data_IF_049864702866
#
_entry.id   IF_049864702866
#
_cell.length_a   1.000
_cell.length_b   1.000
_cell.length_c   1.000
_cell.angle_alpha   90.00
_cell.angle_beta   90.00
_cell.angle_gamma   90.00
#
_symmetry.space_group_name_H-M   'P 1'
#
loop_
_entity.id
_entity.type
_entity.pdbx_description
1 polymer ?
#
# COMPACT_ATOMS: atom_id res chain seq x y z
N UNK A 1 1.83 -64.43 4.24
CA UNK A 1 1.75 -64.62 5.98
C UNK A 1 2.57 -65.00 6.61
N UNK A 2 3.39 -64.28 7.97
CA UNK A 2 4.33 -64.01 8.20
C UNK A 2 5.78 -63.93 7.69
N UNK A 3 6.36 -62.33 8.78
CA UNK A 3 5.54 -61.45 10.05
C UNK A 3 7.35 -60.97 10.42
N UNK A 4 7.12 -59.66 10.66
CA UNK A 4 7.86 -58.48 10.95
C UNK A 4 9.05 -59.38 11.97
N UNK A 5 10.30 -58.47 12.03
CA UNK A 5 11.23 -58.25 13.05
C UNK A 5 11.92 -56.84 12.81
N UNK A 6 11.17 -55.76 13.90
CA UNK A 6 11.53 -54.51 14.41
C UNK A 6 12.82 -54.76 14.63
N UNK A 7 13.71 -53.41 14.88
CA UNK A 7 14.84 -52.63 16.42
C UNK A 7 15.63 -52.40 15.64
N UNK A 8 15.86 -50.83 15.50
CA UNK A 8 15.60 -49.51 16.17
C UNK A 8 17.38 -49.42 17.30
N UNK A 9 17.47 -48.45 17.10
CA UNK A 9 18.39 -47.37 18.38
C UNK A 9 19.80 -47.37 17.55
N UNK A 10 20.79 -46.43 17.78
CA UNK A 10 20.42 -44.62 18.34
C UNK A 10 21.32 -43.54 17.31
N UNK A 11 20.59 -42.57 18.34
CA UNK A 11 21.14 -40.72 18.18
C UNK A 11 22.26 -41.08 19.04
N UNK A 12 23.77 -40.78 18.30
CA UNK A 12 24.57 -39.35 18.26
C UNK A 12 25.43 -38.28 17.16
N UNK A 13 26.22 -37.35 17.75
CA UNK A 13 25.81 -36.31 18.41
C UNK A 13 26.53 -34.90 17.82
N UNK A 14 25.33 -33.97 18.30
CA UNK A 14 25.73 -32.57 17.67
C UNK A 14 27.65 -32.02 17.78
N UNK A 15 27.99 -31.59 16.69
CA UNK A 15 29.15 -30.71 17.13
C UNK A 15 28.58 -29.74 16.42
N UNK A 16 28.98 -28.68 17.32
CA UNK A 16 28.74 -27.00 17.32
C UNK A 16 29.78 -26.45 15.89
N UNK A 17 29.63 -25.43 15.03
CA UNK A 17 30.87 -24.26 14.72
C UNK A 17 32.00 -24.76 14.43
N UNK A 18 31.66 -24.09 12.83
CA UNK A 18 33.52 -23.71 12.53
C UNK A 18 33.19 -22.62 11.32
N UNK A 19 33.38 -21.57 11.88
CA UNK A 19 33.38 -20.17 11.16
C UNK A 19 34.24 -20.67 10.13
N UNK A 20 33.75 -19.67 9.35
CA UNK A 20 34.07 -18.82 7.78
C UNK A 20 34.13 -17.68 7.95
N UNK A 21 34.75 -16.53 7.93
CA UNK A 21 34.74 -15.26 7.45
C UNK A 21 34.99 -15.30 6.02
N UNK A 22 34.39 -14.44 5.07
CA UNK A 22 34.77 -13.70 4.04
C UNK A 22 35.43 -14.07 2.80
N UNK A 23 34.64 -14.20 1.43
CA UNK A 23 35.30 -13.73 0.44
C UNK A 23 34.44 -13.44 -0.14
N UNK A 24 34.83 -12.55 -1.12
CA UNK A 24 33.75 -11.09 -1.97
C UNK A 24 33.95 -11.39 -3.47
N UNK A 25 32.91 -10.84 -3.81
CA UNK A 25 32.72 -10.63 -5.50
C UNK A 25 32.31 -11.69 -5.89
N UNK A 26 31.02 -11.42 -6.14
CA UNK A 26 30.04 -11.18 -7.24
C UNK A 26 29.48 -10.25 -7.56
N UNK A 27 30.38 -9.75 -8.84
CA UNK A 27 29.58 -8.17 -9.44
C UNK A 27 28.42 -8.05 -10.04
N UNK A 28 27.49 -7.39 -10.05
CA UNK A 28 26.51 -7.00 -10.76
C UNK A 28 25.81 -7.53 -11.26
N UNK A 29 24.33 -7.01 -10.63
CA UNK A 29 23.28 -7.09 -11.62
C UNK A 29 21.93 -6.39 -10.83
N UNK A 30 22.30 -4.94 -11.65
CA UNK A 30 21.15 -3.86 -10.66
C UNK A 30 19.63 -4.27 -10.62
N UNK A 31 19.17 -5.19 -10.33
CA UNK A 31 17.82 -5.05 -9.36
C UNK A 31 18.01 -5.25 -8.36
N UNK A 32 17.58 -4.51 -7.26
CA UNK A 32 17.21 -4.44 -5.73
C UNK A 32 15.76 -5.20 -5.82
N UNK A 33 16.08 -6.17 -5.49
CA UNK A 33 14.91 -7.14 -5.12
C UNK A 33 14.67 -6.51 -3.48
N UNK A 34 13.35 -5.98 -3.76
CA UNK A 34 12.71 -5.79 -2.60
C UNK A 34 12.33 -7.17 -1.65
N UNK A 35 13.55 -7.67 -1.69
CA UNK A 35 13.48 -8.67 -0.09
C UNK A 35 13.67 -8.19 1.02
N UNK A 36 12.71 -6.76 1.36
CA UNK A 36 13.03 -6.29 2.94
C UNK A 36 11.66 -6.11 3.62
N UNK A 37 11.76 -7.54 4.89
CA UNK A 37 10.40 -7.42 5.63
C UNK A 37 9.14 -8.26 5.23
N UNK A 38 9.49 -9.33 5.48
CA UNK A 38 8.49 -10.49 6.85
C UNK A 38 9.33 -10.59 8.02
N UNK A 39 9.81 -9.47 8.86
CA UNK A 39 10.22 -9.55 9.82
C UNK A 39 8.84 -9.34 10.81
N UNK A 40 8.50 -10.62 11.33
CA UNK A 40 7.64 -10.72 12.52
C UNK A 40 7.70 -9.13 12.87
N UNK A 41 6.64 -8.14 13.49
CA UNK A 41 6.81 -7.32 14.43
C UNK A 41 7.24 -5.69 14.08
N UNK A 42 7.10 -5.57 12.70
CA UNK A 42 6.92 -4.26 11.91
C UNK A 42 5.55 -3.98 11.92
N UNK A 43 4.52 -2.57 12.05
CA UNK A 43 3.41 -2.55 11.92
C UNK A 43 3.65 -1.58 10.69
N UNK A 44 2.94 -2.69 9.53
CA UNK A 44 3.18 -1.62 8.31
C UNK A 44 2.22 -0.40 8.30
N UNK A 45 3.07 0.10 7.61
CA UNK A 45 2.36 1.66 7.63
C UNK A 45 1.06 1.85 6.88
N UNK A 46 0.32 2.63 6.60
CA UNK A 46 -0.89 2.74 5.66
C UNK A 46 -0.54 2.42 4.32
N UNK A 47 0.52 3.08 3.96
CA UNK A 47 1.31 3.74 2.40
C UNK A 47 1.77 2.28 1.66
N UNK A 48 2.67 1.19 3.13
CA UNK A 48 3.60 -0.57 3.07
C UNK A 48 1.81 -0.78 2.54
N UNK A 49 1.20 -1.29 3.16
CA UNK A 49 -0.07 -1.40 3.53
C UNK A 49 -0.76 -1.37 2.12
N UNK A 50 -1.21 0.03 1.47
CA UNK A 50 -1.54 0.09 0.03
C UNK A 50 -0.68 -0.91 -0.77
N UNK A 51 0.69 -0.16 -0.88
CA UNK A 51 1.71 -0.64 -1.64
C UNK A 51 1.45 -2.05 -2.08
N UNK A 52 1.54 -3.07 -0.96
CA UNK A 52 1.55 -4.21 -0.84
C UNK A 52 0.29 -5.25 -1.92
N UNK A 53 -1.31 -4.04 -1.58
CA UNK A 53 -2.36 -4.96 -2.12
C UNK A 53 -2.06 -4.43 -3.24
N UNK A 54 -1.76 -3.42 -3.82
CA UNK A 54 -1.49 -2.80 -4.99
C UNK A 54 -1.00 -3.95 -6.10
N UNK A 55 0.22 -4.47 -5.73
CA UNK A 55 1.81 -4.84 -6.24
C UNK A 55 1.30 -6.28 -6.13
N UNK A 56 0.38 -6.96 -5.77
CA UNK A 56 -0.29 -8.30 -5.13
C UNK A 56 -1.34 -8.35 -6.39
N UNK A 57 -1.86 -7.27 -7.20
CA UNK A 57 -2.83 -7.64 -7.95
C UNK A 57 -2.49 -7.92 -9.23
N UNK A 58 -2.71 -8.49 -10.12
CA UNK A 58 -2.67 -9.12 -11.61
C UNK A 58 -3.66 -8.32 -12.53
N UNK A 59 -3.41 -7.21 -13.34
CA UNK A 59 -4.54 -6.65 -14.22
C UNK A 59 -4.03 -7.82 -15.61
N UNK A 60 -5.17 -7.66 -15.57
CA UNK A 60 -5.46 -8.53 -17.10
C UNK A 60 -5.80 -7.93 -18.44
N UNK A 61 -5.28 -7.63 -19.13
CA UNK A 61 -4.81 -7.26 -20.42
C UNK A 61 -5.97 -7.58 -21.35
N UNK A 62 -6.67 -9.19 -21.21
CA UNK A 62 -7.34 -9.62 -21.48
C UNK A 62 -8.86 -9.09 -21.52
N UNK A 63 -9.28 -8.22 -20.25
CA UNK A 63 -10.39 -8.09 -19.63
C UNK A 63 -10.49 -6.55 -19.73
N UNK A 64 -11.55 -5.80 -20.45
CA UNK A 64 -11.79 -4.67 -19.77
C UNK A 64 -11.58 -3.90 -18.78
N UNK A 65 -11.82 -2.60 -18.60
CA UNK A 65 -11.05 -1.83 -17.20
C UNK A 65 -11.90 -2.14 -16.49
N UNK A 66 -13.15 -1.95 -16.96
CA UNK A 66 -14.12 -2.31 -15.72
C UNK A 66 -14.14 -3.35 -15.09
N UNK A 67 -14.15 -4.81 -16.22
CA UNK A 67 -13.68 -5.61 -15.70
C UNK A 67 -12.78 -5.92 -14.12
N UNK A 68 -11.44 -4.88 -14.94
CA UNK A 68 -10.50 -5.22 -13.85
C UNK A 68 -10.78 -4.50 -12.88
N UNK A 69 -11.71 -3.17 -12.99
CA UNK A 69 -12.14 -2.56 -11.76
C UNK A 69 -12.45 -3.28 -10.93
N UNK A 70 -13.79 -4.37 -11.31
CA UNK A 70 -14.01 -5.11 -9.96
C UNK A 70 -13.29 -6.43 -9.48
N UNK A 71 -12.77 -6.59 -10.07
CA UNK A 71 -11.76 -7.45 -9.31
C UNK A 71 -10.52 -6.90 -8.86
N UNK A 72 -10.29 -5.92 -8.71
CA UNK A 72 -9.51 -5.43 -8.16
C UNK A 72 -10.00 -4.52 -7.14
N UNK A 73 -11.71 -4.35 -7.01
CA UNK A 73 -12.35 -4.14 -5.85
C UNK A 73 -12.77 -5.77 -5.28
N UNK A 74 -12.62 -6.38 -5.46
CA UNK A 74 -12.52 -7.99 -4.69
C UNK A 74 -11.39 -7.97 -4.12
N UNK A 75 -10.22 -7.81 -4.70
CA UNK A 75 -8.82 -8.11 -4.37
C UNK A 75 -8.81 -7.56 -3.17
N UNK A 76 -8.97 -6.16 -3.53
CA UNK A 76 -8.86 -5.60 -1.92
C UNK A 76 -9.34 -5.36 -0.87
N UNK A 77 -10.79 -5.78 -1.02
CA UNK A 77 -11.84 -6.15 0.20
C UNK A 77 -10.84 -7.30 0.70
N UNK A 78 -10.67 -8.33 0.02
CA UNK A 78 -10.18 -9.53 0.67
C UNK A 78 -8.78 -9.38 1.14
N UNK A 79 -8.05 -8.71 0.90
CA UNK A 79 -6.67 -8.43 1.63
C UNK A 79 -6.90 -7.75 2.55
N UNK A 80 -8.14 -6.78 3.01
CA UNK A 80 -8.37 -5.81 4.07
C UNK A 80 -8.39 -6.43 5.29
N UNK A 81 -8.88 -7.93 5.01
CA UNK A 81 -9.17 -9.03 6.06
C UNK A 81 -8.35 -9.34 7.06
N UNK A 82 -6.59 -9.17 6.63
CA UNK A 82 -5.64 -9.08 7.47
C UNK A 82 -4.81 -7.93 7.94
N UNK A 83 -5.80 -6.79 7.41
CA UNK A 83 -5.12 -5.68 8.51
C UNK A 83 -6.36 -4.86 9.07
N UNK A 84 -7.75 -4.95 8.91
CA UNK A 84 -8.88 -4.47 9.49
C UNK A 84 -9.29 -5.56 10.49
N UNK A 85 -9.69 -5.12 11.59
CA UNK A 85 -10.50 -6.02 12.64
C UNK A 85 -11.79 -6.32 11.75
N UNK A 86 -11.92 -7.94 11.74
CA UNK A 86 -13.17 -8.90 10.76
C UNK A 86 -14.31 -7.96 11.74
N UNK A 87 -14.42 -7.85 13.16
CA UNK A 87 -16.07 -7.30 13.62
C UNK A 87 -16.33 -5.55 12.96
N UNK A 88 -15.36 -5.21 12.45
CA UNK A 88 -15.70 -3.85 11.79
C UNK A 88 -16.06 -3.83 10.49
N UNK A 89 -15.37 -4.90 10.06
CA UNK A 89 -15.05 -4.65 8.34
C UNK A 89 -16.26 -4.85 7.83
N UNK A 90 -16.25 -3.72 6.72
CA UNK A 90 -17.14 -3.90 5.56
C UNK A 90 -17.09 -4.47 4.31
N UNK A 91 -17.89 -4.89 3.49
CA UNK A 91 -17.53 -4.86 1.98
C UNK A 91 -17.40 -3.20 1.58
N UNK A 92 -16.75 -2.62 1.04
CA UNK A 92 -16.47 -1.20 0.33
C UNK A 92 -16.74 -1.53 -1.07
N UNK A 93 -17.48 -1.15 -1.53
CA UNK A 93 -17.87 -0.72 -3.21
C UNK A 93 -16.93 0.59 -4.14
N UNK A 94 -16.40 0.49 -4.90
CA UNK A 94 -16.28 1.86 -5.60
C UNK A 94 -17.37 2.78 -6.02
N UNK A 95 -17.30 3.91 -6.83
CA UNK A 95 -18.65 4.20 -6.82
C UNK A 95 -18.08 4.98 -8.14
N UNK A 96 -18.29 4.30 -9.19
CA UNK A 96 -18.13 4.34 -10.74
C UNK A 96 -17.96 6.12 -10.90
N UNK A 97 -18.96 6.78 -10.78
CA UNK A 97 -19.34 8.35 -10.75
C UNK A 97 -18.69 9.13 -9.73
N UNK A 98 -17.99 8.79 -8.84
CA UNK A 98 -17.44 9.62 -8.24
C UNK A 98 -15.74 9.14 -8.39
N UNK A 99 -15.65 8.01 -9.07
CA UNK A 99 -14.37 7.97 -9.52
C UNK A 99 -13.99 8.42 -10.95
N UNK A 100 -15.03 8.51 -11.50
CA UNK A 100 -14.82 9.96 -12.45
C UNK A 100 -14.62 10.84 -12.60
N UNK A 101 -14.86 11.52 -11.29
CA UNK A 101 -14.96 12.75 -11.06
C UNK A 101 -13.56 12.67 -10.56
N UNK A 102 -12.59 12.03 -9.68
CA UNK A 102 -11.89 11.75 -8.87
C UNK A 102 -10.54 11.53 -10.18
N UNK A 103 -11.02 11.20 -11.25
CA UNK A 103 -9.80 10.67 -12.53
C UNK A 103 -9.63 12.43 -13.15
N UNK A 104 -10.55 13.27 -12.64
CA UNK A 104 -10.63 14.70 -13.67
C UNK A 104 -10.46 15.79 -13.25
N UNK A 105 -10.67 15.61 -11.31
CA UNK A 105 -10.09 16.66 -10.81
C UNK A 105 -8.76 17.37 -10.71
N UNK A 106 -8.92 19.18 -10.00
CA UNK A 106 -7.71 19.62 -9.89
C UNK A 106 -7.45 19.85 -8.13
N UNK A 107 -6.55 20.53 -8.15
CA UNK A 107 -6.13 20.79 -7.04
C UNK A 107 -7.35 21.23 -6.06
N UNK A 108 -8.50 22.25 -6.31
CA UNK A 108 -9.43 22.75 -5.92
C UNK A 108 -10.65 21.87 -5.34
N UNK A 109 -10.48 20.37 -6.05
CA UNK A 109 -11.32 19.73 -5.11
C UNK A 109 -10.93 19.28 -3.57
N UNK A 110 -9.85 19.55 -3.10
CA UNK A 110 -9.13 19.73 -1.99
C UNK A 110 -10.78 20.36 -1.05
N UNK A 111 -10.96 21.88 -1.49
CA UNK A 111 -11.82 22.23 -0.41
C UNK A 111 -12.89 21.45 -0.16
N UNK A 112 -13.30 20.60 -1.44
CA UNK A 112 -14.69 19.79 -0.78
C UNK A 112 -14.33 18.67 0.00
N UNK A 113 -13.04 18.43 0.55
CA UNK A 113 -13.12 17.75 1.56
C UNK A 113 -13.28 17.67 2.83
N UNK A 114 -13.82 16.94 3.30
CA UNK A 114 -14.25 17.35 5.02
C UNK A 114 -13.00 17.13 6.02
N UNK A 115 -11.54 17.58 5.63
CA UNK A 115 -10.81 17.80 6.35
C UNK A 115 -11.07 18.91 7.18
N UNK A 116 -9.84 19.29 8.46
CA UNK A 116 -9.66 20.66 8.78
C UNK A 116 -8.81 21.26 7.94
N UNK A 117 -8.77 22.28 8.11
CA UNK A 117 -8.18 23.66 7.45
C UNK A 117 -6.42 23.10 7.36
N UNK A 118 -6.04 23.01 8.18
CA UNK A 118 -4.73 22.60 8.30
C UNK A 118 -4.54 21.36 7.43
N UNK A 119 -5.00 20.30 7.70
CA UNK A 119 -4.98 19.28 6.64
C UNK A 119 -5.22 19.34 5.06
N UNK A 120 -6.26 20.19 5.13
CA UNK A 120 -5.45 20.90 3.86
C UNK A 120 -5.24 21.49 3.15
N UNK A 121 -4.43 22.51 4.01
CA UNK A 121 -3.09 23.37 3.64
C UNK A 121 -2.24 22.44 3.46
N UNK A 122 -1.92 21.45 4.32
CA UNK A 122 -0.72 20.16 3.93
C UNK A 122 -1.08 19.20 2.49
N UNK A 123 -2.28 19.12 2.48
CA UNK A 123 -2.40 18.34 0.57
C UNK A 123 -1.74 19.24 -0.28
N UNK A 124 -2.65 20.30 0.24
CA UNK A 124 -1.78 21.50 -0.79
C UNK A 124 -0.78 21.63 -1.22
N UNK A 125 0.16 21.79 0.00
CA UNK A 125 1.64 21.22 -0.03
C UNK A 125 2.49 20.49 -0.19
N UNK A 126 1.36 19.42 -0.25
CA UNK A 126 2.25 17.93 -0.63
C UNK A 126 2.03 18.31 -2.62
N UNK A 127 1.31 18.42 -2.79
CA UNK A 127 0.35 18.03 -4.28
C UNK A 127 1.23 19.35 -5.25
N UNK A 128 1.51 20.64 -4.31
CA UNK A 128 2.57 21.71 -4.73
C UNK A 128 4.26 21.86 -4.61
N UNK A 129 4.63 20.26 -4.34
CA UNK A 129 5.87 20.07 -3.73
C UNK A 129 6.67 20.80 -2.96
N UNK A 130 5.99 21.85 -2.08
CA UNK A 130 6.48 22.47 -1.12
C UNK A 130 6.25 22.23 0.65
N UNK A 131 5.91 20.79 0.58
CA UNK A 131 5.81 20.05 2.09
C UNK A 131 6.95 19.82 2.66
N UNK A 132 7.06 20.03 4.04
CA UNK A 132 8.62 19.89 4.46
C UNK A 132 8.24 19.53 6.39
N UNK A 133 9.04 19.18 7.04
CA UNK A 133 8.91 17.89 7.65
C UNK A 133 7.86 19.29 9.12
N UNK A 134 7.85 20.45 9.08
CA UNK A 134 7.84 21.24 9.97
C UNK A 134 6.19 21.25 10.14
N UNK A 135 5.69 21.04 8.63
CA UNK A 135 3.84 21.25 8.67
C UNK A 135 3.53 19.88 9.59
N UNK A 136 4.32 18.74 9.37
CA UNK A 136 3.64 17.01 10.23
C UNK A 136 3.76 17.74 11.69
N UNK A 137 4.90 18.38 12.02
CA UNK A 137 4.61 18.82 13.56
C UNK A 137 3.61 19.78 14.38
N UNK A 138 2.80 20.27 12.91
CA UNK A 138 1.60 21.07 13.28
C UNK A 138 0.51 19.94 13.43
N UNK A 139 0.36 18.73 13.12
CA UNK A 139 -0.75 17.68 13.15
C UNK A 139 -0.40 16.73 14.26
N UNK A 140 -1.52 17.53 15.40
CA UNK A 140 -1.44 17.18 16.65
C UNK A 140 -2.47 15.72 17.12
N UNK A 141 -3.38 15.50 15.66
CA UNK A 141 -3.63 14.33 15.60
C UNK A 141 -3.20 13.20 15.15
N UNK A 142 -2.91 12.06 15.62
CA UNK A 142 -2.05 10.81 15.52
C UNK A 142 -2.87 10.52 13.83
N UNK A 143 -4.06 9.94 13.79
CA UNK A 143 -4.74 9.70 12.42
C UNK A 143 -4.47 10.64 11.54
N UNK A 144 -4.57 12.05 11.81
CA UNK A 144 -4.74 13.08 10.75
C UNK A 144 -2.82 12.79 10.50
N UNK A 145 -1.66 12.79 10.61
CA UNK A 145 -0.44 12.79 10.63
C UNK A 145 -0.58 11.35 9.93
N UNK A 146 -0.57 10.47 10.18
CA UNK A 146 -0.43 9.21 9.49
C UNK A 146 -1.13 9.59 8.11
N UNK A 147 -2.14 9.95 7.97
CA UNK A 147 -2.46 10.53 6.88
C UNK A 147 -1.65 11.28 5.80
N UNK A 148 -1.22 12.63 5.90
CA UNK A 148 0.02 13.42 5.73
C UNK A 148 1.15 12.69 5.25
N UNK A 149 1.59 11.85 6.28
CA UNK A 149 2.97 10.93 5.72
C UNK A 149 2.34 10.20 4.71
N UNK A 150 1.45 9.29 4.89
CA UNK A 150 1.14 8.66 3.60
C UNK A 150 1.13 8.89 2.02
N UNK A 151 -0.06 10.39 2.24
CA UNK A 151 -0.31 10.71 1.18
C UNK A 151 1.22 11.83 0.30
N UNK A 152 1.98 12.33 1.31
CA UNK A 152 3.65 12.41 0.77
C UNK A 152 4.28 11.36 0.45
N UNK A 153 4.10 10.23 1.05
CA UNK A 153 4.88 9.27 0.70
C UNK A 153 4.48 8.81 -1.10
N UNK A 154 3.12 8.82 -0.64
CA UNK A 154 2.47 8.13 -2.04
C UNK A 154 2.68 9.06 -3.18
N UNK A 155 2.65 10.26 -3.20
CA UNK A 155 2.84 11.39 -4.45
C UNK A 155 4.45 11.40 -4.49
N UNK A 156 5.45 11.67 -3.69
CA UNK A 156 7.01 11.34 -3.95
C UNK A 156 7.28 9.69 -4.91
N UNK A 157 6.50 8.70 -4.44
CA UNK A 157 6.81 7.37 -5.36
C UNK A 157 5.69 7.20 -6.27
N UNK A 158 5.34 8.39 -6.47
CA UNK A 158 4.83 8.66 -8.49
C UNK A 158 5.43 8.28 -9.53
N UNK A 159 5.09 8.34 -10.49
CA UNK A 159 5.79 8.20 -12.02
C UNK A 159 5.71 9.84 -12.07
N UNK A 160 6.84 10.14 -13.77
CA UNK A 160 6.92 11.51 -13.34
C UNK A 160 5.72 12.58 -13.98
N UNK A 161 4.35 11.79 -14.06
CA UNK A 161 3.19 12.56 -14.59
C UNK A 161 2.70 13.32 -13.19
N UNK A 162 3.18 14.56 -12.99
CA UNK A 162 2.61 15.31 -11.84
C UNK A 162 0.63 15.35 -12.00
N UNK A 163 -0.18 15.33 -12.86
CA UNK A 163 -1.24 15.10 -12.98
C UNK A 163 -1.99 13.91 -12.85
N UNK A 164 -1.65 13.11 -12.83
CA UNK A 164 -1.81 11.63 -12.14
C UNK A 164 -1.69 11.20 -10.97
N UNK A 165 -0.47 11.87 -10.28
CA UNK A 165 0.19 11.76 -8.68
C UNK A 165 -0.98 12.46 -8.19
N UNK A 166 -1.15 13.79 -8.57
CA UNK A 166 -2.22 14.61 -7.89
C UNK A 166 -3.38 13.99 -7.75
N UNK A 167 -3.82 13.30 -8.82
CA UNK A 167 -5.23 12.88 -8.86
C UNK A 167 -5.52 11.42 -7.95
N UNK A 168 -4.30 10.59 -7.62
CA UNK A 168 -3.98 9.77 -7.08
C UNK A 168 -3.84 9.85 -5.60
N UNK A 169 -3.49 10.94 -5.06
CA UNK A 169 -2.89 11.49 -3.83
C UNK A 169 -4.49 12.23 -3.90
N UNK A 170 -5.09 12.77 -4.10
CA UNK A 170 -6.95 13.53 -3.90
C UNK A 170 -7.57 12.37 -4.25
N UNK A 171 -7.37 11.39 -4.57
CA UNK A 171 -8.39 10.02 -4.74
C UNK A 171 -7.97 9.13 -3.16
N UNK A 172 -6.57 9.19 -2.88
CA UNK A 172 -6.66 8.41 -1.83
C UNK A 172 -6.87 9.45 -0.65
N UNK A 173 -7.10 10.74 -0.24
CA UNK A 173 -7.50 11.46 0.46
C UNK A 173 -9.17 11.46 0.47
N UNK A 174 -9.59 11.76 -0.61
CA UNK A 174 -11.39 11.66 -1.00
C UNK A 174 -11.65 10.12 -0.35
N UNK A 175 -10.85 8.71 -0.02
CA UNK A 175 -11.62 7.70 0.31
C UNK A 175 -11.27 7.57 1.90
N UNK A 176 -9.89 8.15 2.28
CA UNK A 176 -9.59 8.30 3.80
C UNK A 176 -10.89 8.72 4.53
N UNK A 177 -11.31 9.21 3.94
CA UNK A 177 -12.46 10.32 5.17
C UNK A 177 -13.68 9.35 5.31
N UNK A 178 -14.10 8.11 4.53
CA UNK A 178 -15.08 7.16 4.88
C UNK A 178 -14.21 5.79 5.61
N UNK A 179 -12.95 5.41 5.29
CA UNK A 179 -12.07 3.97 5.56
C UNK A 179 -10.63 3.76 4.64
N UNK A 180 -9.93 3.38 5.52
CA UNK A 180 -8.52 2.77 4.74
C UNK A 180 -8.66 2.40 3.69
N UNK A 181 -9.76 1.51 3.69
CA UNK A 181 -10.17 0.47 2.54
C UNK A 181 -10.75 1.16 1.50
N UNK A 182 -11.62 2.51 1.54
CA UNK A 182 -12.02 3.11 0.57
C UNK A 182 -10.65 4.34 0.25
N UNK A 183 -9.73 4.33 0.61
CA UNK A 183 -8.59 5.53 0.31
C UNK A 183 -7.82 4.41 -0.68
N UNK A 184 -7.49 2.86 -0.36
CA UNK A 184 -6.81 2.37 -1.41
C UNK A 184 -7.81 1.72 -2.80
N UNK A 185 -8.68 1.39 -2.62
CA UNK A 185 -9.76 1.51 -3.54
C UNK A 185 -9.95 2.54 -4.74
N UNK A 186 -10.24 3.72 -4.17
CA UNK A 186 -10.01 4.78 -4.96
C UNK A 186 -8.60 4.98 -5.93
N UNK A 187 -7.39 5.49 -5.13
CA UNK A 187 -6.05 5.76 -5.04
C UNK A 187 -5.66 4.41 -6.41
N UNK A 188 -5.69 3.26 -6.13
CA UNK A 188 -5.66 2.33 -6.48
C UNK A 188 -6.66 1.97 -7.91
N UNK A 189 -7.54 2.66 -8.00
CA UNK A 189 -8.19 2.50 -9.16
C UNK A 189 -7.96 3.80 -10.36
N UNK A 190 -6.74 4.68 -9.97
CA UNK A 190 -6.46 5.98 -10.44
C UNK A 190 -5.05 5.09 -11.02
N UNK A 191 -4.60 4.46 -10.22
CA UNK A 191 -3.66 3.70 -10.32
C UNK A 191 -3.66 2.84 -11.73
N UNK A 192 -4.67 1.88 -11.48
CA UNK A 192 -4.55 0.82 -12.65
C UNK A 192 -5.26 1.40 -13.87
N UNK A 193 -5.61 2.97 -14.01
CA UNK A 193 -6.10 3.29 -15.14
C UNK A 193 -4.99 3.82 -16.40
N UNK A 194 -3.95 3.84 -15.83
CA UNK A 194 -2.89 3.95 -16.69
C UNK A 194 -1.81 2.53 -17.39
N UNK A 195 -2.52 1.56 -17.14
CA UNK A 195 -2.18 0.33 -17.52
C UNK A 195 -2.52 -0.50 -18.78
#
# INVERSE_FOLDING_TARGET
MKRFFLYAVAITALCSSCETEDEVFATETNKQSNTLHQAKGVKANDYQTYQSILNSFAYNNQQTHQENLLLFEQHVNRQMLNYVPQETYKYEIIDIEQLLVLQQVDADYIEKLVYTKQIKEAIYAIIGNRFNSDMVELITNESERNLIETLFTLDNNGNDDDLWNRNKTIAFAYGAQYSFTQAVLYAGAIELSVK
#
